data_IF_183695674410
#
_entry.id   IF_183695674410
#
_cell.length_a   1.000
_cell.length_b   1.000
_cell.length_c   1.000
_cell.angle_alpha   90.00
_cell.angle_beta   90.00
_cell.angle_gamma   90.00
#
_symmetry.space_group_name_H-M   'P 1'
#
loop_
_entity.id
_entity.type
_entity.pdbx_description
1 polymer ?
#
# COMPACT_ATOMS: atom_id res chain seq x y z
N UNK A 1 -50.59 42.16 -17.29
CA UNK A 1 -49.10 41.82 -18.49
C UNK A 1 -47.72 41.85 -17.51
N UNK A 2 -47.62 41.89 -16.31
CA UNK A 2 -46.05 42.21 -15.64
C UNK A 2 -45.77 41.10 -14.75
N UNK A 3 -46.97 40.19 -14.55
CA UNK A 3 -46.89 38.95 -12.93
C UNK A 3 -45.89 37.85 -14.08
N UNK A 4 -46.02 37.55 -14.86
CA UNK A 4 -45.91 36.04 -15.73
C UNK A 4 -44.45 36.53 -16.19
N UNK A 5 -43.54 37.53 -16.18
CA UNK A 5 -41.96 37.63 -15.91
C UNK A 5 -41.07 36.94 -15.14
N UNK A 6 -41.76 36.94 -13.89
CA UNK A 6 -41.33 36.99 -12.50
C UNK A 6 -40.82 35.52 -12.50
N UNK A 7 -42.05 34.66 -13.13
CA UNK A 7 -41.91 33.06 -12.53
C UNK A 7 -40.79 32.07 -13.60
N UNK A 8 -39.95 32.64 -14.58
CA UNK A 8 -38.50 32.09 -15.31
C UNK A 8 -37.71 32.75 -14.56
N UNK A 9 -37.63 33.22 -13.68
CA UNK A 9 -35.96 34.15 -13.20
C UNK A 9 -35.69 32.66 -11.94
N UNK A 10 -36.21 31.78 -10.96
CA UNK A 10 -35.63 30.90 -10.22
C UNK A 10 -35.39 29.72 -11.16
N UNK A 11 -35.51 29.58 -12.61
CA UNK A 11 -35.32 28.34 -13.29
C UNK A 11 -33.55 28.52 -14.02
N UNK A 12 -33.14 29.50 -13.44
CA UNK A 12 -31.72 29.77 -14.25
C UNK A 12 -30.64 29.75 -13.26
N UNK A 13 -30.74 29.73 -12.09
CA UNK A 13 -29.95 29.72 -11.20
C UNK A 13 -29.48 28.41 -10.90
N UNK A 14 -30.13 27.00 -11.36
CA UNK A 14 -30.02 26.04 -10.77
C UNK A 14 -28.89 25.21 -11.81
N UNK A 15 -28.90 25.80 -12.58
CA UNK A 15 -27.69 25.71 -14.20
C UNK A 15 -26.35 24.85 -13.52
N UNK A 16 -25.76 25.69 -12.74
CA UNK A 16 -24.04 26.23 -12.41
C UNK A 16 -23.50 25.06 -11.46
N UNK A 17 -23.99 24.06 -10.76
CA UNK A 17 -23.56 23.57 -9.82
C UNK A 17 -22.64 22.42 -10.48
N UNK A 18 -21.33 22.86 -11.16
CA UNK A 18 -20.72 21.78 -11.27
C UNK A 18 -19.46 22.35 -10.29
N UNK A 19 -19.36 21.92 -9.27
CA UNK A 19 -18.50 22.17 -7.80
C UNK A 19 -17.63 21.09 -8.08
N UNK A 20 -17.43 19.76 -8.84
CA UNK A 20 -16.13 18.96 -8.39
C UNK A 20 -15.91 18.54 -9.99
N UNK A 21 -14.89 19.13 -10.63
CA UNK A 21 -14.18 18.78 -12.18
C UNK A 21 -13.53 17.32 -11.45
N UNK A 22 -13.76 16.26 -11.91
CA UNK A 22 -13.56 15.02 -11.63
C UNK A 22 -11.43 14.74 -11.80
N UNK A 23 -10.98 15.11 -10.68
CA UNK A 23 -9.66 14.95 -11.35
C UNK A 23 -9.67 13.27 -10.81
N UNK A 24 -8.46 13.18 -11.43
CA UNK A 24 -8.18 11.25 -11.74
C UNK A 24 -7.99 10.97 -10.25
N UNK A 25 -7.96 10.40 -9.55
CA UNK A 25 -7.68 9.56 -8.43
C UNK A 25 -6.09 9.15 -8.58
N UNK A 26 -5.65 9.41 -7.06
CA UNK A 26 -4.29 8.82 -7.26
C UNK A 26 -3.97 7.07 -8.31
N UNK A 27 -5.09 6.25 -7.65
CA UNK A 27 -4.87 5.11 -8.51
C UNK A 27 -5.15 4.96 -10.15
N UNK A 28 -5.81 5.94 -11.01
CA UNK A 28 -5.53 6.26 -11.73
C UNK A 28 -4.25 6.62 -12.76
N UNK A 29 -3.54 7.70 -11.87
CA UNK A 29 -2.44 8.81 -12.20
C UNK A 29 -1.42 7.78 -12.23
N UNK A 30 -1.50 6.79 -11.58
CA UNK A 30 -0.33 5.66 -10.91
C UNK A 30 -0.87 4.49 -10.96
N UNK A 31 -1.18 3.73 -12.17
CA UNK A 31 -1.96 2.66 -12.39
C UNK A 31 -0.85 1.34 -11.98
N UNK A 32 0.51 1.62 -11.68
CA UNK A 32 1.49 0.81 -10.81
C UNK A 32 2.07 1.10 -10.10
N UNK A 33 2.68 0.47 -9.50
CA UNK A 33 3.76 0.76 -8.05
C UNK A 33 4.52 1.04 -8.79
N UNK A 34 5.38 2.44 -8.26
CA UNK A 34 6.58 2.83 -8.68
C UNK A 34 7.33 1.95 -8.42
N UNK A 35 8.99 2.16 -8.81
CA UNK A 35 10.31 1.33 -8.43
C UNK A 35 10.60 1.50 -7.00
N UNK A 36 11.00 0.24 -6.54
CA UNK A 36 11.56 0.12 -5.19
C UNK A 36 12.55 -0.36 -5.61
N UNK A 37 13.83 -1.07 -4.03
CA UNK A 37 14.71 -2.10 -4.30
C UNK A 37 14.63 -2.15 -2.59
N UNK A 38 14.76 -3.36 -2.42
CA UNK A 38 14.92 -3.84 -0.66
C UNK A 38 16.05 -4.93 -0.70
N UNK A 39 17.05 -4.42 0.11
CA UNK A 39 18.03 -5.55 0.06
C UNK A 39 17.83 -6.16 0.99
N UNK A 40 17.90 -7.84 0.53
CA UNK A 40 17.63 -9.34 1.69
C UNK A 40 18.23 -9.10 2.50
N UNK A 41 18.18 -10.07 3.38
CA UNK A 41 19.02 -10.59 4.25
C UNK A 41 19.95 -11.19 4.03
N UNK A 42 20.45 -11.93 2.60
CA UNK A 42 21.10 -12.57 2.27
C UNK A 42 22.07 -11.31 0.98
N UNK A 43 22.21 -10.05 1.33
CA UNK A 43 22.47 -8.84 0.40
C UNK A 43 22.09 -8.91 -0.89
N UNK A 44 20.85 -9.84 -1.60
CA UNK A 44 20.70 -9.84 -2.88
C UNK A 44 19.36 -8.70 -2.71
N UNK A 45 19.26 -8.18 -3.72
CA UNK A 45 18.62 -6.70 -4.36
C UNK A 45 17.13 -7.66 -4.73
N UNK A 46 16.25 -7.00 -3.97
CA UNK A 46 14.49 -7.35 -4.79
C UNK A 46 13.72 -5.95 -5.25
N UNK A 47 13.24 -6.05 -6.04
CA UNK A 47 12.99 -4.84 -6.98
C UNK A 47 11.53 -5.43 -7.10
N UNK A 48 10.54 -4.14 -7.75
CA UNK A 48 9.28 -4.18 -8.75
C UNK A 48 9.63 -5.42 -9.88
N UNK A 49 10.73 -5.97 -10.78
CA UNK A 49 11.06 -6.56 -11.74
C UNK A 49 10.64 -8.30 -10.78
N UNK A 50 11.10 -8.10 -9.63
CA UNK A 50 11.15 -9.28 -9.00
C UNK A 50 9.54 -9.87 -8.14
N UNK A 51 9.05 -9.02 -8.16
CA UNK A 51 7.01 -9.73 -7.60
C UNK A 51 6.48 -10.94 -8.81
N UNK A 52 6.16 -11.44 -7.77
CA UNK A 52 5.28 -12.77 -8.14
C UNK A 52 3.86 -12.21 -9.07
N UNK A 53 4.39 -12.57 -10.29
CA UNK A 53 3.11 -12.36 -11.49
C UNK A 53 2.11 -12.35 -11.00
N UNK A 54 1.13 -12.06 -11.55
CA UNK A 54 -0.47 -12.47 -11.32
C UNK A 54 -0.64 -12.41 -9.74
N UNK A 55 0.40 -11.97 -8.88
CA UNK A 55 -0.60 -11.87 -7.86
C UNK A 55 -0.74 -10.01 -6.79
N UNK A 56 -1.31 -10.30 -6.22
CA UNK A 56 -1.65 -8.79 -5.49
C UNK A 56 -0.17 -8.43 -4.95
N UNK A 57 0.05 -7.16 -4.73
CA UNK A 57 1.22 -6.80 -3.55
C UNK A 57 0.83 -6.07 -2.36
N UNK A 58 1.16 -6.75 -1.18
CA UNK A 58 1.05 -5.64 -0.04
C UNK A 58 2.67 -5.27 0.02
N UNK A 59 2.69 -3.94 0.57
CA UNK A 59 3.75 -3.73 1.19
C UNK A 59 4.12 -2.68 2.43
N UNK A 60 4.60 -3.47 3.47
CA UNK A 60 4.79 -3.39 4.64
C UNK A 60 5.80 -2.80 5.12
N UNK A 61 5.88 -1.70 5.34
CA UNK A 61 6.94 -0.33 5.97
C UNK A 61 6.32 -0.34 7.79
N UNK A 62 7.93 -1.20 8.36
CA UNK A 62 8.09 -1.44 10.10
C UNK A 62 9.04 -1.00 10.49
N UNK A 63 9.07 -0.92 11.82
CA UNK A 63 10.40 -1.34 12.24
C UNK A 63 10.32 -2.61 13.31
N UNK A 64 11.44 -2.90 13.73
CA UNK A 64 11.59 -4.56 14.02
C UNK A 64 11.54 -3.90 15.63
N UNK A 65 11.43 -2.50 16.47
CA UNK A 65 11.25 -2.30 17.45
C UNK A 65 10.01 -1.38 18.05
N UNK A 66 9.31 -1.85 16.80
CA UNK A 66 7.80 -0.65 17.20
C UNK A 66 6.56 -1.77 17.49
N UNK A 67 6.28 -1.65 18.97
CA UNK A 67 5.13 -2.64 19.32
C UNK A 67 3.57 -2.80 18.46
N UNK A 68 3.57 -1.26 17.91
CA UNK A 68 2.43 -1.74 16.79
C UNK A 68 2.97 -2.83 15.35
N UNK A 69 3.85 -2.13 14.75
CA UNK A 69 4.30 -3.69 13.63
C UNK A 69 4.41 -4.65 14.33
N UNK A 70 4.86 -5.13 15.44
CA UNK A 70 5.03 -5.89 16.00
C UNK A 70 4.04 -6.91 16.45
N UNK A 71 2.45 -5.98 17.17
CA UNK A 71 1.46 -6.62 16.70
C UNK A 71 0.48 -6.92 15.87
N UNK A 72 0.56 -5.95 14.69
CA UNK A 72 0.36 -6.05 13.14
C UNK A 72 0.99 -7.29 12.56
N UNK A 73 2.43 -7.46 12.63
CA UNK A 73 2.69 -8.77 12.64
C UNK A 73 1.97 -10.19 13.13
N UNK A 74 1.78 -10.14 14.68
CA UNK A 74 1.27 -11.38 14.62
C UNK A 74 -0.18 -11.12 14.48
N UNK A 75 -0.76 -10.08 14.25
CA UNK A 75 -2.22 -10.38 13.48
C UNK A 75 -2.16 -10.90 11.84
N UNK A 76 -1.51 -10.37 11.33
CA UNK A 76 -1.14 -10.48 9.87
C UNK A 76 -0.83 -12.08 9.87
N UNK A 77 0.51 -12.66 10.68
CA UNK A 77 0.52 -14.10 10.50
C UNK A 77 -0.74 -14.80 11.08
N UNK A 78 -1.44 -14.74 11.64
CA UNK A 78 -2.95 -15.12 12.35
C UNK A 78 -3.71 -15.48 11.38
N UNK A 79 -3.77 -14.61 10.58
CA UNK A 79 -5.09 -14.50 9.23
C UNK A 79 -4.03 -14.88 7.91
N UNK A 80 -3.30 -15.28 7.74
CA UNK A 80 -2.11 -15.66 6.87
C UNK A 80 -2.47 -15.77 5.55
N UNK A 81 -3.64 -17.04 5.80
CA UNK A 81 -4.39 -17.88 5.03
C UNK A 81 -5.24 -16.91 3.59
N UNK A 82 -5.86 -15.73 4.76
CA UNK A 82 -6.27 -15.04 3.93
C UNK A 82 -5.36 -13.92 3.11
N UNK A 83 -4.13 -14.16 2.70
CA UNK A 83 -3.46 -13.53 2.03
C UNK A 83 -2.27 -14.49 1.19
N UNK A 84 -3.17 -15.32 0.99
CA UNK A 84 -2.54 -16.68 0.28
C UNK A 84 -2.08 -16.20 -1.12
N UNK A 85 -2.81 -15.25 -1.80
CA UNK A 85 -2.80 -15.01 -3.75
C UNK A 85 -1.74 -13.49 -3.20
N UNK A 86 -1.56 -12.83 -2.29
CA UNK A 86 -0.86 -11.75 -1.88
C UNK A 86 0.49 -12.19 -1.64
N UNK A 87 1.61 -11.07 -2.29
CA UNK A 87 2.84 -11.14 -1.98
C UNK A 87 2.89 -9.77 -0.97
N UNK A 88 3.53 -10.27 0.15
CA UNK A 88 4.14 -9.21 1.07
C UNK A 88 5.18 -9.02 0.88
N UNK A 89 5.49 -7.39 0.96
CA UNK A 89 7.07 -7.24 1.11
C UNK A 89 7.37 -6.57 2.42
N UNK A 90 7.65 -6.92 3.44
CA UNK A 90 7.92 -6.31 4.31
C UNK A 90 9.22 -5.37 4.25
N UNK A 91 9.42 -4.06 4.56
CA UNK A 91 10.49 -3.42 4.38
C UNK A 91 10.85 -2.01 5.14
N UNK A 92 11.96 -2.34 5.81
CA UNK A 92 12.47 -1.28 6.91
C UNK A 92 14.16 -0.83 6.54
N UNK A 93 14.12 0.69 7.34
CA UNK A 93 14.92 1.36 7.33
C UNK A 93 16.46 1.22 8.06
N UNK A 94 15.80 0.33 9.14
CA UNK A 94 16.69 -0.12 10.15
C UNK A 94 17.77 -1.07 10.15
N UNK A 95 18.54 -1.22 10.91
CA UNK A 95 19.71 -2.40 10.45
C UNK A 95 19.50 -3.59 10.32
N UNK A 96 20.10 -4.19 9.59
CA UNK A 96 20.13 -4.99 8.94
C UNK A 96 19.99 -6.65 9.77
N UNK A 97 20.90 -6.35 11.14
CA UNK A 97 21.14 -7.09 12.09
C UNK A 97 19.46 -7.32 12.81
N UNK A 98 19.03 -6.05 13.26
CA UNK A 98 17.87 -6.14 13.91
C UNK A 98 16.01 -6.64 12.76
N UNK A 99 16.27 -6.58 11.42
CA UNK A 99 15.61 -6.96 10.28
C UNK A 99 15.88 -8.82 10.47
N UNK A 100 17.05 -9.01 10.51
CA UNK A 100 17.34 -10.70 10.44
C UNK A 100 16.65 -11.00 12.18
N UNK A 101 17.09 -10.22 13.37
CA UNK A 101 16.00 -10.85 14.67
C UNK A 101 14.65 -10.46 14.26
N UNK A 102 13.93 -9.74 13.68
CA UNK A 102 12.55 -9.85 13.46
C UNK A 102 12.00 -11.00 12.45
N UNK A 103 12.95 -11.07 11.49
CA UNK A 103 12.75 -12.26 10.50
C UNK A 103 12.60 -13.57 11.59
N UNK A 104 13.77 -13.42 12.43
CA UNK A 104 13.80 -14.46 13.23
C UNK A 104 12.51 -15.16 14.22
N UNK A 105 12.17 -13.92 14.52
CA UNK A 105 11.08 -14.03 15.89
C UNK A 105 10.07 -14.69 15.63
N UNK A 106 9.34 -14.05 14.59
CA UNK A 106 8.16 -14.27 14.05
C UNK A 106 8.36 -15.37 12.83
N UNK A 107 9.53 -16.32 12.95
CA UNK A 107 9.67 -17.38 11.89
C UNK A 107 9.39 -17.21 10.49
N UNK A 108 9.59 -16.14 9.89
CA UNK A 108 9.15 -15.53 8.93
C UNK A 108 9.51 -16.43 7.38
N UNK A 109 10.64 -17.27 7.72
CA UNK A 109 10.41 -18.20 6.93
C UNK A 109 9.96 -19.36 6.62
N UNK A 110 8.67 -19.43 7.21
CA UNK A 110 7.42 -20.63 7.23
C UNK A 110 6.92 -19.58 6.07
N UNK A 111 6.38 -18.71 5.69
CA UNK A 111 5.67 -18.12 4.91
C UNK A 111 6.24 -17.64 3.60
N UNK A 112 6.29 -18.38 2.32
CA UNK A 112 6.77 -18.38 1.11
C UNK A 112 6.40 -16.88 0.71
N UNK A 113 4.94 -16.26 1.05
CA UNK A 113 4.18 -15.06 -0.02
C UNK A 113 5.02 -13.92 1.11
N UNK A 114 6.09 -13.59 2.08
CA UNK A 114 6.53 -13.19 2.70
C UNK A 114 7.81 -13.02 2.21
N UNK A 115 8.43 -11.42 1.73
CA UNK A 115 9.69 -11.47 1.23
C UNK A 115 9.88 -10.18 2.42
N UNK A 116 10.84 -10.05 3.28
CA UNK A 116 11.14 -9.07 4.00
C UNK A 116 12.84 -8.46 3.52
N UNK A 117 13.38 -7.65 4.04
CA UNK A 117 14.40 -6.51 3.68
C UNK A 117 14.63 -5.16 3.98
N UNK A 118 15.92 -4.12 4.16
CA UNK A 118 16.64 -3.22 3.93
C UNK A 118 15.74 -2.53 3.11
N UNK A 119 14.97 -1.44 3.40
CA UNK A 119 15.50 -0.25 2.07
C UNK A 119 16.32 0.84 3.01
N UNK A 120 17.23 1.09 1.83
CA UNK A 120 18.67 1.57 1.92
C UNK A 120 18.30 2.74 1.34
N UNK A 121 17.12 3.40 0.67
CA UNK A 121 16.91 4.96 -0.49
C UNK A 121 16.51 5.92 0.85
#
# INVERSE_FOLDING_TARGET
MKSLLLLLLPFFITATTLAQGTEATPSERFPSLPPFTIQGLDSSNFTKADLSKNKKTLIMYFSPGCDHCQHETEALLKDIELFKDVQIVMASYQPIEEIAGFHKKYNLANYPQIKIGRDTN
#
